data_IF_719968985660
#
_entry.id   IF_719968985660
#
_cell.length_a   1.000
_cell.length_b   1.000
_cell.length_c   1.000
_cell.angle_alpha   90.00
_cell.angle_beta   90.00
_cell.angle_gamma   90.00
#
_symmetry.space_group_name_H-M   'P 1'
#
loop_
_entity.id
_entity.type
_entity.pdbx_description
1 polymer ?
#
# COMPACT_ATOMS: atom_id res chain seq x y z
N UNK A 1 -1.65 -32.46 -49.23
CA UNK A 1 -1.71 -32.09 -48.02
C UNK A 1 -2.35 -30.74 -47.72
N UNK A 2 -3.02 -30.89 -46.57
CA UNK A 2 -3.75 -29.56 -46.00
C UNK A 2 -2.70 -29.10 -44.79
N UNK A 3 -2.86 -27.83 -44.74
CA UNK A 3 -2.34 -27.52 -43.55
C UNK A 3 -2.69 -25.95 -43.81
N UNK A 4 -3.73 -25.84 -42.65
CA UNK A 4 -4.30 -24.57 -42.18
C UNK A 4 -3.80 -24.17 -40.83
N UNK A 5 -3.44 -22.58 -41.11
CA UNK A 5 -3.56 -21.46 -39.58
C UNK A 5 -4.22 -20.05 -39.94
N UNK A 6 -5.11 -20.26 -39.52
CA UNK A 6 -5.99 -18.51 -39.31
C UNK A 6 -5.59 -18.32 -38.08
N UNK A 7 -5.04 -17.05 -37.84
CA UNK A 7 -5.04 -16.82 -36.00
C UNK A 7 -4.44 -15.20 -36.95
N UNK A 8 -4.52 -13.93 -36.13
CA UNK A 8 -5.42 -13.50 -35.28
C UNK A 8 -5.31 -12.22 -34.79
N UNK A 9 -6.48 -11.25 -34.63
CA UNK A 9 -6.76 -9.94 -33.68
C UNK A 9 -5.23 -9.05 -33.76
N UNK A 10 -6.49 -8.03 -34.65
CA UNK A 10 -6.92 -6.43 -34.27
C UNK A 10 -5.59 -5.68 -33.17
N UNK A 11 -4.86 -5.39 -33.21
CA UNK A 11 -3.78 -3.86 -32.89
C UNK A 11 -5.16 -3.02 -32.06
N UNK A 12 -6.08 -3.33 -31.42
CA UNK A 12 -6.72 -2.20 -30.77
C UNK A 12 -5.62 -1.17 -30.01
N UNK A 13 -5.55 -0.29 -30.76
CA UNK A 13 -4.65 1.28 -29.80
C UNK A 13 -5.18 1.63 -28.90
N UNK A 14 -5.36 1.44 -27.38
CA UNK A 14 -5.98 1.31 -26.20
C UNK A 14 -5.19 2.87 -26.01
N UNK A 15 -6.11 3.92 -26.12
CA UNK A 15 -6.07 5.42 -26.11
C UNK A 15 -5.97 5.66 -24.52
N UNK A 16 -5.01 5.19 -23.31
CA UNK A 16 -4.25 5.21 -22.64
C UNK A 16 -4.54 6.93 -22.32
N UNK A 17 -5.26 7.74 -21.63
CA UNK A 17 -4.79 8.58 -20.98
C UNK A 17 -4.06 8.76 -19.73
N UNK A 18 -3.03 10.09 -19.95
CA UNK A 18 -2.03 9.83 -19.17
C UNK A 18 -2.82 10.17 -17.45
N UNK A 19 -3.00 8.99 -17.08
CA UNK A 19 -3.52 8.91 -15.45
C UNK A 19 -2.04 9.42 -14.76
N UNK A 20 -1.89 10.46 -14.30
CA UNK A 20 -0.54 10.79 -13.65
C UNK A 20 -0.28 9.20 -12.64
N UNK A 21 0.84 9.03 -13.57
CA UNK A 21 1.54 7.85 -12.91
C UNK A 21 2.36 7.92 -11.67
N UNK A 22 1.30 7.59 -10.47
CA UNK A 22 1.92 7.35 -8.97
C UNK A 22 3.16 7.16 -9.11
N UNK A 23 4.26 8.03 -8.99
CA UNK A 23 5.74 7.92 -9.37
C UNK A 23 5.83 6.76 -7.34
N UNK A 24 6.13 6.08 -7.64
CA UNK A 24 6.69 5.02 -6.35
C UNK A 24 7.93 5.04 -6.35
N UNK A 25 8.49 4.45 -5.13
CA UNK A 25 10.03 5.19 -4.44
C UNK A 25 10.30 3.64 -3.16
N UNK A 26 11.18 3.18 -4.24
CA UNK A 26 11.47 2.16 -2.58
C UNK A 26 11.00 1.17 -3.02
N UNK A 27 11.08 0.04 -2.17
CA UNK A 27 10.09 -1.07 -1.80
C UNK A 27 8.73 -0.46 -1.37
N UNK A 28 8.03 -1.49 -1.94
CA UNK A 28 6.30 -1.41 -1.71
C UNK A 28 5.84 -1.75 -0.11
N UNK A 29 5.25 -0.92 0.36
CA UNK A 29 4.50 -1.45 2.08
C UNK A 29 4.15 -2.98 1.93
N UNK A 30 4.37 -3.78 2.68
CA UNK A 30 3.75 -5.02 3.03
C UNK A 30 3.12 -5.17 3.87
N UNK A 31 1.65 -5.16 3.66
CA UNK A 31 0.46 -5.73 3.95
C UNK A 31 0.71 -6.47 5.15
N UNK A 32 0.61 -5.79 6.85
CA UNK A 32 0.28 -7.29 7.67
C UNK A 32 -0.54 -7.36 8.45
N UNK A 33 -1.20 -8.19 9.15
CA UNK A 33 -2.34 -8.79 9.85
C UNK A 33 -1.82 -8.62 11.08
N UNK A 34 -3.25 -8.18 12.53
CA UNK A 34 -2.69 -8.85 13.66
C UNK A 34 -3.77 -9.72 13.73
N UNK A 35 -2.82 -10.59 14.74
CA UNK A 35 -3.29 -11.47 15.43
C UNK A 35 -5.17 -11.61 15.77
N UNK A 36 -6.26 -12.32 15.48
CA UNK A 36 -7.35 -12.07 15.38
C UNK A 36 -8.00 -10.84 14.94
N UNK A 37 -7.55 -10.46 14.03
CA UNK A 37 -7.94 -9.70 12.76
C UNK A 37 -8.34 -10.11 11.27
N UNK A 38 -9.27 -9.91 10.57
CA UNK A 38 -9.18 -10.82 9.16
C UNK A 38 -8.45 -9.41 8.34
N UNK A 39 -8.51 -8.18 8.88
CA UNK A 39 -7.96 -7.07 7.65
C UNK A 39 -6.80 -6.66 7.91
N UNK A 40 -6.38 -6.59 6.45
CA UNK A 40 -5.28 -6.55 6.05
C UNK A 40 -5.00 -5.13 6.51
N UNK A 41 -3.76 -4.79 7.04
CA UNK A 41 -3.08 -3.21 7.45
C UNK A 41 -1.81 -2.56 6.46
N UNK A 42 -1.73 -1.46 6.44
CA UNK A 42 -0.37 -0.70 5.91
C UNK A 42 0.01 0.38 7.03
N UNK A 43 1.45 -0.07 7.50
CA UNK A 43 2.19 1.47 8.41
C UNK A 43 2.06 2.56 7.40
N UNK A 44 1.20 3.93 7.48
CA UNK A 44 1.19 5.08 6.88
C UNK A 44 2.53 5.35 6.70
N UNK A 45 3.18 6.10 7.54
CA UNK A 45 4.36 5.91 7.27
C UNK A 45 5.43 5.13 5.87
N UNK A 46 5.49 4.25 6.17
CA UNK A 46 5.66 3.65 4.65
C UNK A 46 5.11 3.59 4.19
N UNK A 47 3.46 3.58 4.03
CA UNK A 47 3.06 3.98 2.66
C UNK A 47 3.21 5.45 2.15
N UNK A 48 3.75 6.66 3.07
CA UNK A 48 3.93 7.77 3.12
C UNK A 48 5.10 7.70 2.14
N UNK A 49 5.75 7.09 3.04
CA UNK A 49 7.69 7.22 1.95
C UNK A 49 7.53 6.84 0.92
N UNK A 50 6.74 5.45 0.74
CA UNK A 50 6.67 4.73 -0.95
C UNK A 50 6.33 5.98 -2.10
N UNK A 51 5.28 6.82 -1.20
CA UNK A 51 4.58 7.41 -2.58
C UNK A 51 5.50 9.07 -2.17
N UNK A 52 6.44 9.12 -1.36
CA UNK A 52 7.00 10.89 -0.76
C UNK A 52 5.99 11.15 -0.58
N UNK A 53 5.22 10.69 0.19
CA UNK A 53 3.70 11.98 0.73
C UNK A 53 4.13 11.90 2.00
N UNK A 54 4.83 13.16 2.75
CA UNK A 54 5.48 13.46 3.66
C UNK A 54 4.51 14.38 4.71
N UNK A 55 4.61 14.06 6.29
CA UNK A 55 4.18 15.77 6.88
C UNK A 55 2.28 15.92 6.31
N UNK A 56 1.67 14.64 5.89
CA UNK A 56 -0.14 14.45 5.74
C UNK A 56 -0.32 14.69 4.69
N UNK A 57 0.90 15.24 3.85
CA UNK A 57 0.19 15.33 2.26
C UNK A 57 -0.60 14.36 1.65
N UNK A 58 -0.08 12.78 2.28
CA UNK A 58 -1.03 11.60 2.18
C UNK A 58 -2.54 11.23 1.94
N UNK A 59 -2.75 12.08 3.40
CA UNK A 59 -4.55 12.38 3.83
C UNK A 59 -5.11 13.51 3.58
N UNK A 60 -3.89 14.54 2.82
CA UNK A 60 -4.75 15.22 1.98
C UNK A 60 -4.68 15.19 0.65
N UNK A 61 -4.14 14.65 0.44
CA UNK A 61 -4.04 13.68 -1.23
C UNK A 61 -5.28 13.06 -1.50
N UNK A 62 -5.31 12.13 -0.66
CA UNK A 62 -6.44 11.27 -0.26
C UNK A 62 -7.38 11.37 1.00
N UNK A 63 -8.80 12.17 1.07
CA UNK A 63 -9.24 12.65 2.36
C UNK A 63 -10.16 11.13 2.68
N UNK A 64 -10.46 10.37 1.71
CA UNK A 64 -11.51 9.98 1.78
C UNK A 64 -10.27 8.00 2.36
N UNK A 65 -9.40 8.36 2.40
CA UNK A 65 -8.23 7.06 3.13
C UNK A 65 -8.26 6.81 4.08
N UNK A 66 -8.76 5.12 4.68
CA UNK A 66 -9.15 5.17 5.91
C UNK A 66 -7.89 5.05 6.52
N UNK A 67 -7.80 5.32 8.10
CA UNK A 67 -6.47 5.82 9.16
C UNK A 67 -7.16 5.25 10.26
N UNK A 68 -6.49 5.41 10.95
CA UNK A 68 -6.77 4.75 12.77
C UNK A 68 -5.07 4.99 13.39
N UNK A 69 -5.04 4.96 14.43
CA UNK A 69 -4.13 5.12 15.33
C UNK A 69 -3.94 3.47 15.82
N UNK A 70 -2.56 3.36 16.17
CA UNK A 70 -2.61 1.64 16.18
C UNK A 70 -2.93 2.05 17.97
N UNK A 71 -3.39 0.84 18.60
CA UNK A 71 -3.55 0.41 19.78
C UNK A 71 -2.01 -0.31 20.35
N UNK A 72 -2.36 -0.22 21.83
CA UNK A 72 -0.86 -0.48 22.57
C UNK A 72 -1.04 -1.38 22.29
N UNK A 73 -1.74 -2.49 22.38
CA UNK A 73 -2.03 -4.18 22.51
C UNK A 73 -1.07 -4.80 20.97
N UNK A 74 -1.85 -3.76 19.97
CA UNK A 74 -1.18 -4.15 18.45
C UNK A 74 0.28 -3.30 18.08
N UNK A 75 0.40 -2.63 19.50
CA UNK A 75 2.02 -2.13 19.10
C UNK A 75 3.04 -2.93 19.96
N UNK A 76 2.33 -3.55 21.00
CA UNK A 76 3.60 -4.35 21.54
C UNK A 76 3.58 -5.97 20.46
N UNK A 77 2.30 -6.38 19.64
CA UNK A 77 2.92 -7.33 18.91
C UNK A 77 3.35 -6.50 17.82
N UNK A 78 3.93 -5.96 17.03
CA UNK A 78 4.56 -5.33 16.68
C UNK A 78 6.45 -5.42 16.68
N UNK A 79 6.06 -5.13 18.35
CA UNK A 79 7.58 -5.13 19.01
C UNK A 79 8.03 -6.56 19.25
N UNK A 80 7.24 -7.83 19.49
CA UNK A 80 7.19 -8.93 19.88
C UNK A 80 7.93 -9.31 18.05
N UNK A 81 7.38 -8.76 16.92
CA UNK A 81 7.59 -9.32 15.91
C UNK A 81 9.11 -8.79 15.35
N UNK A 82 9.86 -8.17 16.49
CA UNK A 82 10.83 -7.22 16.07
C UNK A 82 11.05 -6.35 15.74
N UNK A 83 10.11 -5.26 15.43
CA UNK A 83 10.39 -3.79 15.29
C UNK A 83 10.91 -3.74 16.77
N UNK A 84 11.98 -3.03 16.95
CA UNK A 84 12.04 -1.66 17.77
C UNK A 84 11.63 -0.46 18.07
N UNK A 85 11.55 -0.40 19.73
CA UNK A 85 10.43 -0.29 20.20
C UNK A 85 10.97 1.99 19.78
N UNK A 86 12.33 1.94 19.72
CA UNK A 86 12.86 3.25 19.36
C UNK A 86 12.76 3.88 17.85
N UNK A 87 12.29 1.98 17.24
CA UNK A 87 12.04 2.33 15.55
C UNK A 87 10.75 2.86 15.15
N UNK A 88 9.75 2.59 16.48
CA UNK A 88 8.44 2.96 16.31
C UNK A 88 7.68 3.82 16.57
N UNK A 89 7.21 4.56 15.93
CA UNK A 89 6.73 6.15 16.17
C UNK A 89 5.40 6.09 17.23
N UNK A 90 5.65 7.06 18.33
CA UNK A 90 4.73 7.17 19.38
C UNK A 90 3.02 7.38 18.87
N UNK A 91 3.02 7.97 17.97
CA UNK A 91 1.88 8.30 16.96
C UNK A 91 1.64 7.66 15.63
N UNK A 92 1.90 6.19 16.04
CA UNK A 92 1.87 4.84 14.50
C UNK A 92 0.54 5.22 14.22
N UNK A 93 0.28 5.40 12.72
CA UNK A 93 -1.14 5.78 11.95
C UNK A 93 -0.96 3.97 11.15
N UNK A 94 -2.10 3.48 11.24
CA UNK A 94 -2.58 2.51 10.45
C UNK A 94 -3.56 2.58 9.26
N UNK A 95 -3.12 2.23 7.95
CA UNK A 95 -4.27 2.50 6.65
C UNK A 95 -4.82 0.95 6.35
N UNK A 96 -6.09 0.87 5.91
CA UNK A 96 -6.25 -0.43 5.33
C UNK A 96 -6.17 -0.67 4.22
N UNK A 97 -5.77 -1.97 4.31
CA UNK A 97 -5.17 -2.56 3.13
C UNK A 97 -6.43 -2.81 2.47
N UNK A 98 -6.52 -2.61 0.84
CA UNK A 98 -8.31 -2.97 0.24
C UNK A 98 -7.70 -3.71 -1.20
#
# INVERSE_FOLDING_TARGET
MLEADSNMASDKKSTTTPNPILKTYGERPVPFQFPGSQEKMYIGSEVGNYLRLFRGTLYKKYPSLWRRMITLEERKWLIELGCSESSLPTNLTLLRAN
#
